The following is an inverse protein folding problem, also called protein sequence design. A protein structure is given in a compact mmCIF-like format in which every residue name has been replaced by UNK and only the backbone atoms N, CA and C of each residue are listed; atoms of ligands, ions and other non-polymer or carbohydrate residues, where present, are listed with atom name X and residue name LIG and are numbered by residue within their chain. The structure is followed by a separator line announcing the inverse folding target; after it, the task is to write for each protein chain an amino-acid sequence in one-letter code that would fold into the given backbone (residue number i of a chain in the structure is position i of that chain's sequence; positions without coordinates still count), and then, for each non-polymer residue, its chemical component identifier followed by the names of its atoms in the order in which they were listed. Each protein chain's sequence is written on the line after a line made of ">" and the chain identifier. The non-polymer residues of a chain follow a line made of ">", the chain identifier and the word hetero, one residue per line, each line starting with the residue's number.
data_IF_184127780102
#
_entry.id   IF_184127780102
#
_cell.length_a   1.000
_cell.length_b   1.000
_cell.length_c   1.000
_cell.angle_alpha   90.00
_cell.angle_beta   90.00
_cell.angle_gamma   90.00
#
_symmetry.space_group_name_H-M   'P 1'
#
loop_
_entity.id
_entity.type
_entity.pdbx_description
1 polymer ?
#
# COMPACT_ATOMS: atom_id res chain seq x y z
N UNK A 1 16.73 -23.56 10.63
CA UNK A 1 16.44 -21.89 9.19
C UNK A 1 15.45 -21.59 8.58
N UNK A 2 14.79 -23.12 8.11
CA UNK A 2 13.50 -22.98 7.12
C UNK A 2 12.34 -22.57 7.74
N UNK A 3 11.83 -22.47 9.35
CA UNK A 3 10.61 -22.26 10.07
C UNK A 3 11.24 -20.49 10.06
N UNK A 4 12.54 -19.79 9.85
CA UNK A 4 12.05 -18.24 10.20
C UNK A 4 12.17 -17.65 8.52
N UNK A 5 12.05 -18.08 7.90
CA UNK A 5 11.42 -18.04 6.25
C UNK A 5 9.95 -17.99 6.29
N UNK A 6 9.77 -19.25 6.68
CA UNK A 6 8.29 -19.45 6.30
C UNK A 6 7.24 -18.31 6.94
N UNK A 7 8.26 -18.12 8.77
CA UNK A 7 7.42 -17.02 9.69
C UNK A 7 7.63 -16.12 9.14
N UNK A 8 8.30 -15.20 8.07
CA UNK A 8 8.46 -14.21 7.68
C UNK A 8 7.81 -13.93 6.46
N UNK A 9 6.87 -15.05 5.75
CA UNK A 9 5.82 -14.73 4.52
C UNK A 9 4.80 -14.80 5.07
N UNK A 10 4.32 -15.75 6.29
CA UNK A 10 3.04 -15.30 6.74
C UNK A 10 3.36 -13.71 7.65
N UNK A 11 4.09 -13.53 7.87
CA UNK A 11 4.17 -11.78 8.46
C UNK A 11 3.69 -10.94 7.26
N UNK A 12 4.34 -11.32 6.29
CA UNK A 12 4.43 -10.35 4.65
C UNK A 12 2.99 -10.52 4.02
N UNK A 13 2.56 -11.98 4.19
CA UNK A 13 1.06 -12.14 3.74
C UNK A 13 -0.16 -11.59 4.83
N UNK A 14 0.37 -11.32 6.09
CA UNK A 14 -0.23 -10.45 6.92
C UNK A 14 -0.65 -8.70 6.84
N UNK A 15 0.76 -8.18 6.55
CA UNK A 15 1.01 -7.43 6.12
C UNK A 15 0.15 -6.53 4.60
N UNK A 16 0.51 -7.71 3.45
CA UNK A 16 -0.11 -7.54 2.54
C UNK A 16 -1.65 -7.45 2.66
N UNK A 17 -2.15 -8.34 3.73
CA UNK A 17 -3.66 -8.70 3.83
C UNK A 17 -4.12 -7.05 4.17
N UNK A 18 -3.61 -6.62 5.38
CA UNK A 18 -3.88 -5.13 6.02
C UNK A 18 -4.25 -4.33 5.21
N UNK A 19 -2.91 -4.26 4.20
CA UNK A 19 -2.78 -2.87 3.21
C UNK A 19 -3.35 -3.11 2.32
N UNK A 20 -4.53 -4.54 1.64
CA UNK A 20 -5.46 -4.93 1.10
C UNK A 20 -6.98 -4.27 1.32
N UNK A 21 -6.97 -4.75 2.98
CA UNK A 21 -8.30 -4.15 4.09
C UNK A 21 -8.07 -2.69 3.48
N UNK A 22 -7.15 -2.02 4.48
CA UNK A 22 -7.10 -0.25 3.76
C UNK A 22 -7.04 0.59 2.75
N UNK A 23 -6.40 -0.51 2.00
CA UNK A 23 -6.80 -0.02 0.33
C UNK A 23 -8.41 0.05 -0.08
N UNK A 24 -8.91 -0.91 0.20
CA UNK A 24 -10.62 -1.53 -0.13
C UNK A 24 -11.37 -0.78 0.74
N UNK A 25 -10.60 -0.47 2.02
CA UNK A 25 -11.40 0.46 2.45
C UNK A 25 -11.64 2.12 2.28
N UNK A 26 -10.69 2.48 1.92
CA UNK A 26 -10.17 4.14 1.16
C UNK A 26 -10.96 3.71 0.33
N UNK A 27 -11.08 2.87 -1.00
CA UNK A 27 -11.80 3.22 -2.05
C UNK A 27 -13.34 3.34 -1.71
N UNK A 28 -13.97 2.40 -1.14
CA UNK A 28 -15.04 1.93 -0.94
C UNK A 28 -15.62 2.97 -0.18
N UNK A 29 -14.97 4.25 1.08
CA UNK A 29 -15.17 5.03 1.53
C UNK A 29 -15.19 6.24 0.05
N UNK A 30 -14.15 6.48 -0.50
CA UNK A 30 -14.41 7.32 -1.67
C UNK A 30 -15.70 7.13 -2.57
N UNK A 31 -15.29 6.06 -2.98
CA UNK A 31 -16.93 6.05 -3.98
C UNK A 31 -18.45 6.37 -3.24
N UNK A 32 -18.26 5.94 -1.85
CA UNK A 32 -19.62 5.98 -1.82
C UNK A 32 -19.71 7.53 -1.20
N UNK A 33 -18.95 8.22 -0.65
CA UNK A 33 -18.86 9.99 -0.26
C UNK A 33 -19.36 10.70 -1.49
N UNK A 34 -18.18 10.51 -3.22
CA UNK A 34 -18.22 10.96 -3.92
C UNK A 34 -19.30 10.50 -4.77
N UNK A 35 -20.00 9.23 -4.74
CA UNK A 35 -21.01 8.89 -5.76
C UNK A 35 -22.57 9.23 -4.99
N UNK A 36 -22.34 10.01 -3.81
CA UNK A 36 -23.50 10.01 -2.99
C UNK A 36 -24.33 11.55 -3.95
N UNK A 37 -25.87 11.23 -4.19
CA UNK A 37 -26.40 12.31 -4.81
C UNK A 37 -26.59 13.48 -4.04
N UNK A 38 -25.96 13.83 -2.55
CA UNK A 38 -25.59 15.41 -2.14
C UNK A 38 -24.77 15.76 -2.90
N UNK A 39 -23.46 14.97 -3.57
CA UNK A 39 -22.40 16.31 -4.14
C UNK A 39 -22.65 16.66 -6.15
N UNK A 40 -23.19 15.76 -6.73
CA UNK A 40 -24.11 15.89 -8.00
C UNK A 40 -25.02 17.09 -7.78
N UNK A 41 -26.24 17.51 -6.14
CA UNK A 41 -26.35 18.71 -6.39
C UNK A 41 -25.72 19.39 -5.78
N UNK A 42 -24.46 19.46 -5.47
CA UNK A 42 -23.37 20.79 -5.10
C UNK A 42 -23.02 21.65 -6.18
N UNK A 43 -22.81 20.28 -7.39
CA UNK A 43 -22.24 20.79 -9.12
C UNK A 43 -20.70 19.96 -8.90
N UNK A 44 -20.23 19.30 -7.72
CA UNK A 44 -18.91 18.71 -7.54
C UNK A 44 -18.58 17.94 -8.85
N UNK A 45 -18.02 17.38 -9.33
CA UNK A 45 -17.69 16.33 -10.27
C UNK A 45 -17.14 14.96 -9.18
N UNK A 46 -18.28 13.78 -10.29
CA UNK A 46 -18.10 12.63 -9.56
C UNK A 46 -16.24 12.19 -9.80
N UNK A 47 -16.45 11.96 -8.15
CA UNK A 47 -14.57 11.09 -8.71
C UNK A 47 -14.33 10.15 -9.77
N UNK A 48 -13.36 10.74 -10.58
CA UNK A 48 -13.15 9.80 -11.34
C UNK A 48 -11.45 9.04 -10.76
N UNK A 49 -11.27 7.66 -10.81
CA UNK A 49 -10.09 7.13 -10.87
C UNK A 49 -9.04 7.48 -11.88
N UNK A 50 -8.01 7.90 -11.34
CA UNK A 50 -6.62 7.99 -12.11
C UNK A 50 -6.01 6.75 -12.13
N UNK A 51 -5.15 6.69 -13.17
CA UNK A 51 -3.90 5.48 -13.33
C UNK A 51 -3.35 5.49 -12.17
N UNK A 52 -2.96 6.04 -11.32
CA UNK A 52 -2.43 5.50 -10.18
C UNK A 52 -3.32 4.27 -9.15
N UNK A 53 -4.68 4.96 -9.28
CA UNK A 53 -5.54 4.12 -8.01
C UNK A 53 -5.35 3.18 -8.43
N UNK A 54 -5.93 2.87 -10.11
CA UNK A 54 -5.96 1.59 -10.18
C UNK A 54 -4.60 0.78 -10.23
N UNK A 55 -3.58 0.96 -10.36
CA UNK A 55 -2.28 0.86 -9.97
C UNK A 55 -1.93 0.04 -8.30
N UNK A 56 -2.41 1.00 -7.33
CA UNK A 56 -2.61 0.83 -6.30
C UNK A 56 -3.10 -0.60 -5.77
N UNK A 57 -4.50 -0.67 -6.25
CA UNK A 57 -5.31 -1.55 -6.51
C UNK A 57 -4.61 -2.83 -6.62
N UNK A 58 -4.52 -2.73 -7.66
CA UNK A 58 -3.96 -3.94 -9.14
C UNK A 58 -2.69 -4.24 -8.01
N UNK A 59 -1.74 -3.62 -7.61
CA UNK A 59 -0.57 -4.16 -7.30
C UNK A 59 -0.35 -4.44 -6.13
N UNK A 60 -1.63 -3.84 -5.22
CA UNK A 60 -1.58 -4.39 -3.98
C UNK A 60 -2.29 -5.81 -3.71
N UNK A 61 -3.45 -6.15 -4.38
CA UNK A 61 -3.95 -7.73 -4.83
C UNK A 61 -2.85 -8.35 -5.41
N UNK A 62 -1.97 -8.07 -6.58
CA UNK A 62 -1.00 -9.00 -7.12
C UNK A 62 -0.10 -9.42 -5.72
N UNK A 63 0.61 -8.83 -5.16
CA UNK A 63 1.39 -8.65 -3.80
C UNK A 63 0.56 -9.67 -2.74
N UNK A 64 -0.75 -9.64 -2.38
CA UNK A 64 -1.19 -10.33 -1.27
C UNK A 64 -2.04 -11.85 -1.81
N UNK A 65 -2.03 -11.95 -3.09
CA UNK A 65 -2.19 -12.97 -4.11
C UNK A 65 -0.80 -13.73 -3.87
N UNK A 66 0.17 -13.78 -4.07
CA UNK A 66 1.38 -13.90 -4.63
C UNK A 66 1.85 -14.66 -3.12
N UNK A 67 2.14 -13.31 -2.50
CA UNK A 67 2.69 -14.05 -1.12
C UNK A 67 1.36 -15.50 -0.52
N UNK A 68 0.06 -15.31 -1.12
CA UNK A 68 -0.82 -16.63 -0.49
C UNK A 68 -0.32 -17.79 -1.37
N UNK A 69 0.05 -17.34 -2.67
CA UNK A 69 0.14 -18.93 -3.18
C UNK A 69 2.06 -19.42 -3.21
N UNK A 70 2.40 -18.48 -2.38
CA UNK A 70 3.57 -18.65 -1.88
C UNK A 70 3.70 -19.82 -0.23
N UNK A 71 2.62 -19.15 0.25
CA UNK A 71 2.39 -20.01 1.06
C UNK A 71 1.40 -21.64 1.33
N UNK A 72 0.90 -22.09 0.36
CA UNK A 72 -0.02 -22.76 -0.27
C UNK A 72 1.38 -23.80 -0.96
N UNK A 73 2.48 -23.15 -1.25
CA UNK A 73 3.33 -24.14 -1.10
C UNK A 73 3.52 -25.59 -3.04
N UNK A 74 2.42 -24.61 -3.66
CA UNK A 74 2.61 -24.69 -5.12
C UNK A 74 3.97 -24.19 -5.95
N UNK A 75 4.73 -25.19 -5.60
CA UNK A 75 6.01 -25.23 -6.42
C UNK A 75 6.13 -24.89 -7.78
N UNK A 76 5.06 -25.51 -8.55
CA UNK A 76 5.21 -25.16 -10.05
C UNK A 76 5.59 -23.86 -11.04
N UNK A 77 4.60 -23.05 -10.24
CA UNK A 77 4.59 -21.52 -11.11
C UNK A 77 5.82 -20.71 -11.17
N UNK A 78 6.53 -21.34 -10.63
CA UNK A 78 7.47 -19.81 -9.64
C UNK A 78 9.47 -21.03 -9.69
N UNK A 79 9.33 -22.08 -10.65
CA UNK A 79 10.75 -22.82 -10.35
C UNK A 79 11.82 -22.08 -10.59
N UNK A 80 11.62 -20.97 -11.37
CA UNK A 80 12.97 -20.25 -11.15
C UNK A 80 13.28 -18.53 -9.90
N UNK A 81 14.09 -18.35 -9.24
CA UNK A 81 13.82 -18.10 -8.30
C UNK A 81 14.17 -16.22 -8.35
N UNK A 82 14.54 -15.94 -9.47
CA UNK A 82 14.82 -14.71 -10.36
C UNK A 82 13.51 -14.13 -10.92
N UNK A 83 12.44 -14.84 -11.83
CA UNK A 83 11.48 -15.04 -12.10
C UNK A 83 10.47 -14.23 -10.86
N UNK A 84 10.46 -14.88 -9.69
CA UNK A 84 10.02 -14.61 -8.40
C UNK A 84 10.24 -13.54 -7.89
N UNK A 85 11.13 -13.20 -7.57
CA UNK A 85 11.63 -12.08 -7.29
C UNK A 85 10.97 -10.41 -8.07
N UNK A 86 11.48 -10.83 -9.62
CA UNK A 86 11.46 -9.64 -10.43
C UNK A 86 9.60 -9.70 -10.12
N UNK A 87 8.61 -10.72 -10.38
CA UNK A 87 7.52 -10.36 -10.25
C UNK A 87 6.30 -10.12 -8.81
N UNK A 88 7.94 -10.09 -7.88
CA UNK A 88 7.45 -9.52 -6.45
C UNK A 88 7.93 -8.14 -6.21
N UNK A 89 9.07 -8.33 -6.58
CA UNK A 89 9.98 -6.37 -6.77
C UNK A 89 9.15 -5.44 -7.71
N UNK A 90 8.71 -5.79 -8.59
CA UNK A 90 8.17 -5.28 -9.63
C UNK A 90 6.95 -4.27 -9.02
N UNK A 91 5.92 -5.14 -8.74
CA UNK A 91 4.55 -4.63 -8.41
C UNK A 91 5.03 -3.94 -6.47
N UNK A 92 5.75 -4.10 -6.10
CA UNK A 92 6.27 -3.03 -4.54
C UNK A 92 7.19 -2.16 -4.85
N UNK A 93 7.78 -1.95 -5.84
CA UNK A 93 8.38 -0.68 -6.57
C UNK A 93 7.72 -0.32 -7.18
N UNK A 94 6.50 -0.37 -7.96
CA UNK A 94 5.27 0.72 -8.91
C UNK A 94 4.52 1.18 -7.33
N UNK A 95 4.32 0.34 -6.72
CA UNK A 95 3.37 0.59 -5.34
C UNK A 95 3.93 2.05 -4.34
N UNK A 96 5.30 2.06 -4.36
CA UNK A 96 6.32 2.71 -3.43
C UNK A 96 6.54 4.04 -4.28
N UNK A 97 6.73 3.37 -6.18
CA UNK A 97 6.46 4.69 -6.82
C UNK A 97 5.16 5.95 -6.60
N UNK A 98 4.59 5.40 -6.57
CA UNK A 98 3.17 6.00 -6.27
C UNK A 98 3.16 6.93 -5.35
N UNK A 99 3.23 6.24 -4.43
CA UNK A 99 2.98 6.83 -3.01
C UNK A 99 4.15 7.78 -2.57
N UNK A 100 5.31 7.63 -3.33
CA UNK A 100 5.90 8.65 -2.97
C UNK A 100 5.68 10.09 -3.62
N UNK A 101 5.38 9.63 -4.98
CA UNK A 101 4.88 10.96 -5.74
C UNK A 101 3.40 11.65 -4.99
N UNK A 102 2.80 10.67 -4.24
CA UNK A 102 1.51 10.90 -2.97
C UNK A 102 1.71 12.05 -2.59
N UNK A 103 3.11 11.57 -1.65
CA UNK A 103 3.68 12.62 -0.89
C UNK A 103 4.20 13.56 -1.03
N UNK A 104 4.72 13.54 -2.10
CA UNK A 104 5.47 14.86 -2.72
C UNK A 104 4.44 15.87 -3.22
N UNK A 105 3.27 15.41 -4.01
CA UNK A 105 2.11 16.39 -4.09
C UNK A 105 1.45 16.88 -2.87
N UNK A 106 1.56 15.95 -2.30
CA UNK A 106 0.52 16.68 -0.65
C UNK A 106 1.69 17.82 -0.05
N UNK A 107 3.14 17.18 -0.30
CA UNK A 107 3.75 18.29 0.38
C UNK A 107 3.61 19.92 0.00
N UNK A 108 3.77 19.69 -1.08
CA UNK A 108 3.93 20.77 -2.04
C UNK A 108 2.80 21.41 -1.96
N UNK A 109 1.12 20.80 -2.10
CA UNK A 109 0.13 21.36 -1.85
C UNK A 109 -0.12 22.47 -0.18
N UNK A 110 0.49 21.34 0.38
CA UNK A 110 0.70 22.02 2.05
C UNK A 110 1.40 23.05 2.08
N UNK A 111 2.49 23.12 1.40
CA UNK A 111 3.49 24.31 1.11
C UNK A 111 2.96 25.68 0.04
N UNK A 112 2.24 25.43 -0.43
CA UNK A 112 0.92 26.64 -1.20
C UNK A 112 -0.05 26.73 -0.67
N UNK A 113 -0.78 26.38 0.25
CA UNK A 113 -1.59 26.75 1.30
C UNK A 113 -0.83 27.69 2.25
N UNK A 114 0.53 27.10 2.69
CA UNK A 114 0.81 27.89 3.58
C UNK A 114 1.70 29.47 3.11
N UNK A 115 2.00 29.17 1.95
CA UNK A 115 2.37 30.76 1.40
C UNK A 115 1.24 31.54 1.09
N UNK A 116 0.14 31.38 0.85
CA UNK A 116 -0.98 32.10 0.16
C UNK A 116 -1.87 32.53 1.62
N UNK A 117 -1.08 32.08 2.69
CA UNK A 117 -1.77 31.98 3.47
C UNK A 117 -1.25 33.29 4.82
N UNK A 118 -0.50 34.05 4.33
CA UNK A 118 0.68 35.49 5.10
C UNK A 118 -0.67 36.42 5.32
N UNK A 119 -1.76 36.28 5.83
CA UNK A 119 -2.56 37.28 6.54
C UNK A 119 -3.31 36.40 7.60
N UNK A 120 -2.45 37.35 8.81
CA UNK A 120 -3.22 37.16 10.49
C UNK A 120 -4.77 36.61 10.80
N UNK A 121 -4.86 35.57 10.10
CA UNK A 121 -6.04 34.72 10.88
C UNK A 121 -5.20 33.59 11.18
N UNK A 122 -5.63 33.92 12.71
CA UNK A 122 -5.28 32.13 13.27
C UNK A 122 -6.25 30.82 12.53
N UNK A 123 -5.76 30.30 12.02
CA UNK A 123 -6.17 29.10 11.32
C UNK A 123 -5.54 27.89 11.81
N UNK A 124 -6.17 26.53 12.19
CA UNK A 124 -5.21 25.92 12.67
C UNK A 124 -4.36 25.42 12.17
N UNK A 125 -2.98 25.16 12.05
CA UNK A 125 -2.16 24.76 11.31
C UNK A 125 -2.31 23.15 11.32
N UNK A 126 -2.76 22.71 10.42
CA UNK A 126 -3.35 21.66 10.21
C UNK A 126 -1.65 20.86 9.64
N UNK A 127 -1.38 20.38 10.31
CA UNK A 127 -0.15 19.54 10.08
C UNK A 127 -0.04 18.36 8.84
N UNK A 128 0.53 18.63 7.73
CA UNK A 128 0.42 17.46 6.55
C UNK A 128 0.61 16.13 7.98
N UNK A 129 0.13 15.25 7.53
CA UNK A 129 0.02 14.20 8.16
C UNK A 129 0.18 13.97 9.44
N UNK A 130 -0.82 14.94 10.04
CA UNK A 130 -1.77 14.56 11.32
C UNK A 130 -2.88 14.96 11.42
N UNK A 131 -3.59 13.79 11.90
CA UNK A 131 -4.96 14.03 12.45
C UNK A 131 -5.08 14.96 13.65
N UNK A 132 -4.02 15.25 14.37
CA UNK A 132 -4.20 15.61 16.12
C UNK A 132 -5.50 16.32 15.97
N UNK A 133 -5.96 17.06 16.90
CA UNK A 133 -7.17 17.87 17.11
C UNK A 133 -8.53 17.31 16.41
N UNK A 134 -8.83 16.54 15.59
CA UNK A 134 -10.17 15.77 15.06
C UNK A 134 -10.65 15.28 16.35
N UNK A 135 -11.71 15.08 15.99
CA UNK A 135 -13.24 14.48 16.77
C UNK A 135 -13.89 13.76 16.10
N UNK A 136 -14.50 12.58 16.51
CA UNK A 136 -15.32 11.26 16.07
C UNK A 136 -15.32 10.94 14.58
N UNK A 137 -16.10 10.61 13.76
CA UNK A 137 -15.76 10.55 12.41
C UNK A 137 -14.51 11.46 11.37
N UNK A 138 -14.23 12.45 12.24
CA UNK A 138 -13.65 13.06 10.96
C UNK A 138 -12.02 12.37 11.32
N UNK A 139 -11.67 12.13 13.08
CA UNK A 139 -10.62 11.27 13.77
C UNK A 139 -10.35 10.18 12.48
N UNK A 140 -11.69 8.94 12.11
CA UNK A 140 -11.47 7.83 11.49
C UNK A 140 -10.71 8.41 10.22
N UNK A 141 -11.97 9.16 9.63
CA UNK A 141 -11.74 9.78 8.16
C UNK A 141 -9.90 9.82 8.23
N UNK A 142 -9.45 10.91 8.63
CA UNK A 142 -8.23 11.00 8.62
C UNK A 142 -7.15 9.90 8.94
N UNK A 143 -7.40 9.00 10.03
CA UNK A 143 -6.59 7.69 10.32
C UNK A 143 -6.45 7.05 9.16
N UNK A 144 -7.55 7.00 8.40
CA UNK A 144 -7.93 6.02 7.13
C UNK A 144 -7.11 6.25 5.94
N UNK A 145 -7.25 7.54 5.76
CA UNK A 145 -6.56 8.33 4.93
C UNK A 145 -4.74 8.38 4.92
N UNK A 146 -4.55 8.58 5.78
CA UNK A 146 -3.34 8.34 6.43
C UNK A 146 -2.49 6.88 6.47
N UNK A 147 -3.33 6.26 6.61
CA UNK A 147 -2.81 4.73 6.79
C UNK A 147 -2.92 4.13 5.41
N UNK A 148 -3.69 4.68 4.21
CA UNK A 148 -3.57 4.45 3.14
C UNK A 148 -2.40 5.49 2.86
N UNK A 149 -1.66 6.44 3.04
CA UNK A 149 -0.40 6.82 2.14
C UNK A 149 0.77 5.76 2.73
N UNK A 150 0.66 5.56 4.52
CA UNK A 150 2.36 4.42 4.90
C UNK A 150 2.04 3.17 4.66
N UNK A 151 0.71 2.31 4.79
CA UNK A 151 0.93 1.12 4.56
C UNK A 151 1.57 0.81 3.36
N UNK A 152 1.32 1.07 1.85
CA UNK A 152 1.80 1.08 1.02
C UNK A 152 2.68 0.70 0.99
N UNK A 153 3.60 2.20 1.11
CA UNK A 153 4.89 2.11 1.20
C UNK A 153 5.65 0.88 2.48
N UNK A 154 5.20 0.83 3.57
CA UNK A 154 6.05 0.29 4.77
C UNK A 154 5.68 -1.92 4.54
N UNK A 155 4.56 -1.90 3.20
CA UNK A 155 4.39 -3.53 2.41
C UNK A 155 5.30 -3.09 0.95
N UNK A 156 5.70 -2.36 0.74
CA UNK A 156 6.80 -2.26 -0.43
C UNK A 156 8.31 -2.63 0.04
N UNK A 157 8.31 -1.66 1.18
CA UNK A 157 9.52 -1.94 1.54
C UNK A 157 9.72 -2.97 2.08
N UNK A 158 9.16 -3.90 3.08
CA UNK A 158 9.14 -5.23 3.66
C UNK A 158 9.04 -6.15 2.57
N UNK A 159 8.74 -6.11 1.30
CA UNK A 159 8.59 -6.79 0.26
C UNK A 159 9.83 -7.03 -0.60
N UNK A 160 10.41 -6.07 -0.86
CA UNK A 160 11.60 -5.22 -1.19
C UNK A 160 12.78 -6.37 -0.56
N UNK A 161 12.86 -6.19 1.00
CA UNK A 161 13.57 -6.69 2.36
C UNK A 161 13.75 -8.19 1.93
N UNK A 162 12.04 -8.53 1.85
CA UNK A 162 12.66 -10.21 1.45
C UNK A 162 12.94 -10.82 0.33
N UNK A 163 12.80 -9.82 -0.93
CA UNK A 163 13.15 -10.11 -2.20
C UNK A 163 15.02 -10.35 -2.17
N UNK A 164 15.36 -9.34 -1.23
CA UNK A 164 16.85 -9.20 -1.44
C UNK A 164 17.42 -10.23 -0.53
N UNK A 165 17.12 -10.32 1.14
CA UNK A 165 17.18 -11.88 1.61
C UNK A 165 17.29 -13.40 1.13
N UNK A 166 16.09 -13.25 0.24
CA UNK A 166 15.65 -14.53 -0.50
C UNK A 166 16.22 -14.94 -1.80
N UNK A 167 17.26 -13.65 -2.23
CA UNK A 167 18.35 -13.89 -3.46
C UNK A 167 19.89 -13.39 -3.11
N UNK A 168 19.54 -13.34 -1.92
CA UNK A 168 20.97 -13.79 -1.45
C UNK A 168 21.43 -14.89 -0.55
N UNK A 169 20.49 -15.00 -0.16
CA UNK A 169 20.75 -16.17 1.12
C UNK A 169 20.02 -17.71 0.30
N UNK A 170 19.41 -18.07 -1.78
CA UNK A 170 19.08 -18.89 -1.37
C UNK A 170 17.68 -19.48 -1.18
N UNK A 171 17.08 -20.67 -2.03
CA UNK A 171 15.90 -21.20 -1.69
C UNK A 171 16.93 -22.44 -0.67
N UNK A 172 16.11 -22.27 0.67
CA UNK A 172 16.36 -23.37 1.61
C UNK A 172 15.78 -24.47 1.75
N UNK A 173 15.25 -24.57 0.67
CA UNK A 173 14.66 -26.61 0.87
C UNK A 173 15.72 -26.86 0.07
N UNK A 174 16.30 -27.74 0.90
CA UNK A 174 17.09 -28.82 0.20
C UNK A 174 16.42 -29.34 -0.61
N UNK A 175 16.36 -30.33 -1.59
CA UNK A 175 15.84 -30.90 -2.59
C UNK A 175 15.53 -31.92 -1.42
N UNK A 176 15.10 -32.76 -1.12
CA UNK A 176 14.59 -33.87 -0.54
C UNK A 176 14.94 -34.67 -1.36
N UNK A 177 16.20 -35.03 -1.31
CA UNK A 177 16.65 -36.29 -2.58
C UNK A 177 15.41 -37.33 -2.48
N UNK A 178 14.84 -37.71 -3.45
CA UNK A 178 13.77 -38.52 -3.95
C UNK A 178 14.48 -39.46 -4.10
N UNK A 179 15.09 -40.34 -3.32
CA UNK A 179 15.51 -41.67 -3.38
C UNK A 179 14.36 -42.23 -3.49
N UNK A 180 13.86 -42.86 -4.69
CA UNK A 180 12.72 -43.48 -5.10
C UNK A 180 13.42 -44.43 -6.33
#
# INVERSE_FOLDING_TARGET
>A
MARAIFGLRIWLAFICLVNLVIVSTYYGWVIGTMSSARQDRLGKPRYSYNWADYGVIAFSTILFISYIYSLVGKKHLFHHRFVRAFLMLFPALFLLGIMFRSIHVQIESARMTDENLTGDYFMVRIDPFSCDGLKGDSLSICAIMQSYIFLPIVTGVFVIIEVVVTLFRGPLHHPKADYY
#
